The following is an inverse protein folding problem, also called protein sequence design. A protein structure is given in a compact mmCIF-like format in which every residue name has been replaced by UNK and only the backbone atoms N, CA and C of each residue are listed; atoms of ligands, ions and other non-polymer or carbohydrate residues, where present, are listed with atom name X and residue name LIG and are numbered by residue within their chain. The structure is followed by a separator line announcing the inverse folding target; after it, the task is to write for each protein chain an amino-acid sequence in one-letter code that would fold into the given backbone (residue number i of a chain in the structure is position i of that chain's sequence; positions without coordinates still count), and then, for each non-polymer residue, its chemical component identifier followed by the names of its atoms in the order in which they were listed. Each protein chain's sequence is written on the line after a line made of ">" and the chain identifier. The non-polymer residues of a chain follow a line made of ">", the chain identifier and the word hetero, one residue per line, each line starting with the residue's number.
data_IF_042659585223
#
_entry.id   IF_042659585223
#
_cell.length_a   1.000
_cell.length_b   1.000
_cell.length_c   1.000
_cell.angle_alpha   90.00
_cell.angle_beta   90.00
_cell.angle_gamma   90.00
#
_symmetry.space_group_name_H-M   'P 1'
#
loop_
_entity.id
_entity.type
_entity.pdbx_description
1 polymer ?
#
# COMPACT_ATOMS: atom_id res chain seq x y z
N UNK A 1 10.39 6.98 13.06
CA UNK A 1 9.37 5.64 12.79
C UNK A 1 8.86 5.63 11.75
N UNK A 2 8.73 4.30 11.34
CA UNK A 2 8.52 4.07 10.05
C UNK A 2 6.85 3.60 10.48
N UNK A 3 6.89 3.10 8.88
CA UNK A 3 5.42 2.19 8.50
C UNK A 3 5.68 0.36 8.58
N UNK A 4 4.87 0.15 8.95
CA UNK A 4 5.12 -1.86 9.15
C UNK A 4 3.72 -2.17 7.95
N UNK A 5 4.08 -3.26 7.04
CA UNK A 5 2.98 -3.75 6.28
C UNK A 5 3.33 -5.39 6.43
N UNK A 6 2.37 -6.03 6.26
CA UNK A 6 2.41 -7.57 6.28
C UNK A 6 1.33 -7.91 5.24
N UNK A 7 1.97 -8.94 4.79
CA UNK A 7 1.17 -9.40 3.79
C UNK A 7 -0.18 -10.46 4.24
N UNK A 8 -1.17 -10.59 3.50
CA UNK A 8 -2.08 -11.55 3.77
C UNK A 8 -1.60 -13.00 3.79
N UNK A 9 -0.99 -13.22 2.44
CA UNK A 9 -1.19 -14.24 2.09
C UNK A 9 0.34 -15.83 2.89
N UNK A 10 1.48 -14.73 3.11
CA UNK A 10 2.36 -15.31 3.70
C UNK A 10 3.28 -14.85 5.14
N UNK A 11 2.71 -13.27 5.38
CA UNK A 11 3.01 -12.79 6.29
C UNK A 11 4.28 -12.41 6.08
N UNK A 12 4.29 -11.96 4.81
CA UNK A 12 6.00 -11.36 4.89
C UNK A 12 6.24 -9.88 5.26
N UNK A 13 6.95 -9.40 5.43
CA UNK A 13 6.98 -7.64 6.15
C UNK A 13 7.92 -7.16 5.44
N UNK A 14 7.28 -5.84 5.09
CA UNK A 14 8.24 -4.71 4.44
C UNK A 14 7.89 -3.51 5.51
N UNK A 15 9.14 -2.61 5.78
CA UNK A 15 9.13 -1.15 6.12
C UNK A 15 9.34 -0.30 5.76
N UNK A 16 9.41 0.67 5.80
CA UNK A 16 9.47 2.24 5.48
C UNK A 16 9.70 3.17 6.14
N UNK A 17 10.52 4.23 5.99
CA UNK A 17 9.96 5.42 6.58
C UNK A 17 8.45 6.34 6.51
N UNK A 18 8.01 7.42 7.47
CA UNK A 18 7.13 7.99 7.58
C UNK A 18 7.21 8.96 5.94
N UNK A 19 8.53 9.63 5.65
CA UNK A 19 7.96 10.15 4.32
C UNK A 19 8.14 9.44 3.25
N UNK A 20 8.84 8.40 3.18
CA UNK A 20 8.93 7.48 1.85
C UNK A 20 7.59 6.78 1.57
N UNK A 21 6.96 6.80 2.90
CA UNK A 21 5.61 6.36 2.84
C UNK A 21 4.56 7.14 2.01
N UNK A 22 4.44 8.10 2.84
CA UNK A 22 3.83 9.80 2.16
C UNK A 22 4.15 9.85 0.64
N UNK A 23 5.23 10.30 0.16
CA UNK A 23 5.52 9.91 -0.83
C UNK A 23 4.79 8.91 -2.26
N UNK A 24 5.06 7.44 -1.59
CA UNK A 24 4.68 6.93 -2.26
C UNK A 24 2.89 7.03 -2.32
N UNK A 25 2.51 7.46 -1.23
CA UNK A 25 0.60 7.39 -0.90
C UNK A 25 0.57 8.70 -2.54
N UNK A 26 1.16 9.67 -2.25
CA UNK A 26 1.20 10.70 -2.87
C UNK A 26 1.39 10.69 -4.57
N UNK A 27 2.26 9.84 -4.46
CA UNK A 27 2.80 10.37 -6.24
C UNK A 27 1.68 8.52 -6.88
N UNK A 28 1.18 8.28 -6.48
CA UNK A 28 -0.24 7.44 -6.38
C UNK A 28 -1.30 8.20 -6.96
N UNK A 29 -1.51 8.82 -5.93
CA UNK A 29 -2.49 9.72 -6.56
C UNK A 29 -2.51 10.38 -7.44
N UNK A 30 -0.76 11.37 -7.67
CA UNK A 30 -0.69 11.88 -8.47
C UNK A 30 -0.89 11.32 -9.96
N UNK A 31 -1.03 10.12 -9.92
CA UNK A 31 -0.30 9.30 -11.13
C UNK A 31 -1.82 8.34 -11.48
N UNK A 32 -3.44 8.83 -11.01
CA UNK A 32 -4.77 8.44 -11.35
C UNK A 32 -5.01 6.98 -10.43
N UNK A 33 -4.35 6.79 -8.97
CA UNK A 33 -4.95 6.04 -8.41
C UNK A 33 -5.90 6.79 -7.50
N UNK A 34 -7.04 5.72 -7.64
CA UNK A 34 -8.41 6.08 -6.91
C UNK A 34 -8.08 5.09 -5.81
N UNK A 35 -8.08 5.53 -4.40
CA UNK A 35 -8.60 4.78 -3.28
C UNK A 35 -9.75 4.15 -2.98
N UNK A 36 -9.28 3.03 -2.81
CA UNK A 36 -10.71 2.28 -2.49
C UNK A 36 -11.56 2.67 -0.99
N UNK A 37 -10.22 2.88 -0.05
CA UNK A 37 -9.81 2.55 1.43
C UNK A 37 -9.46 1.37 2.27
N UNK A 38 -8.77 1.60 3.57
CA UNK A 38 -8.85 0.68 3.93
C UNK A 38 -10.18 0.22 4.47
N UNK A 39 -9.75 -1.22 5.30
CA UNK A 39 -11.01 -1.44 6.37
C UNK A 39 -10.50 -2.30 7.19
N UNK A 40 -11.23 -2.09 8.46
CA UNK A 40 -10.98 -2.96 9.77
C UNK A 40 -11.68 -3.73 10.19
N UNK A 41 -11.45 -5.40 10.24
CA UNK A 41 -12.13 -6.24 10.90
C UNK A 41 -12.72 -6.12 12.37
N UNK A 42 -13.83 -5.53 12.68
CA UNK A 42 -14.07 -6.06 14.38
C UNK A 42 -14.28 -7.33 14.80
N UNK A 43 -13.09 -7.57 15.79
CA UNK A 43 -13.06 -9.04 16.36
C UNK A 43 -14.54 -9.10 17.19
N UNK A 44 -15.35 -7.97 17.65
CA UNK A 44 -16.17 -8.31 18.51
C UNK A 44 -17.43 -8.27 18.23
N UNK A 45 -17.86 -7.95 16.68
CA UNK A 45 -19.46 -8.10 16.27
C UNK A 45 -19.38 -9.15 15.18
N UNK A 46 -18.58 -9.72 14.91
CA UNK A 46 -18.77 -11.20 13.74
C UNK A 46 -19.38 -10.65 12.76
N UNK A 47 -19.94 -9.09 12.77
CA UNK A 47 -20.50 -8.70 11.79
C UNK A 47 -19.40 -7.94 10.52
N UNK A 48 -19.17 -8.24 9.61
CA UNK A 48 -18.12 -7.77 8.74
C UNK A 48 -18.43 -6.47 8.74
N UNK A 49 -18.80 -5.46 9.79
CA UNK A 49 -18.71 -3.96 9.05
C UNK A 49 -17.75 -3.63 8.52
N UNK A 50 -16.73 -3.52 7.34
CA UNK A 50 -16.11 -2.80 7.10
C UNK A 50 -16.17 -1.49 6.65
N UNK A 51 -15.63 -0.88 7.84
CA UNK A 51 -15.49 0.37 7.82
C UNK A 51 -14.19 1.10 6.68
N UNK A 52 -14.98 1.77 5.61
CA UNK A 52 -13.79 2.18 4.53
C UNK A 52 -13.72 3.58 4.90
N UNK A 53 -12.69 3.78 5.19
CA UNK A 53 -11.98 5.05 5.42
C UNK A 53 -10.83 5.43 4.20
N UNK A 54 -11.08 6.79 3.24
CA UNK A 54 -9.80 6.40 2.15
C UNK A 54 -8.89 7.26 2.77
N UNK A 55 -9.27 7.80 3.89
CA UNK A 55 -8.05 8.50 4.48
C UNK A 55 -6.72 7.49 5.50
N UNK A 56 -7.10 6.45 6.17
CA UNK A 56 -6.24 5.29 6.60
C UNK A 56 -5.33 4.96 5.78
N UNK A 57 -4.81 5.20 4.90
CA UNK A 57 -3.39 4.66 4.76
C UNK A 57 -2.22 5.12 5.31
N UNK A 58 -2.56 6.36 5.93
CA UNK A 58 -1.35 6.53 6.83
C UNK A 58 -1.04 6.08 8.36
N UNK A 59 -2.19 5.65 9.04
CA UNK A 59 -2.59 5.00 10.63
C UNK A 59 -2.05 3.86 10.60
N UNK A 60 -1.45 3.64 11.35
CA UNK A 60 -0.74 2.65 11.85
C UNK A 60 -1.78 1.73 13.09
N UNK A 61 -3.13 1.06 12.25
CA UNK A 61 -4.21 0.62 13.23
C UNK A 61 -4.30 -0.78 12.92
N UNK A 62 -3.59 -1.59 12.55
CA UNK A 62 -3.97 -3.05 11.42
C UNK A 62 -5.02 -2.77 10.21
N UNK A 63 -5.47 -1.94 9.39
CA UNK A 63 -6.24 -1.51 8.62
C UNK A 63 -5.39 -1.71 7.58
N UNK A 64 -6.73 -3.02 6.60
CA UNK A 64 -6.16 -3.26 5.45
C UNK A 64 -6.33 -2.96 4.57
N UNK A 65 -5.36 -3.43 3.49
CA UNK A 65 -5.55 -2.64 1.95
C UNK A 65 -5.91 -4.47 1.35
N UNK A 66 -6.79 -4.05 0.54
CA UNK A 66 -7.13 -5.05 -0.79
C UNK A 66 -6.52 -5.36 -1.86
N UNK A 67 -6.76 -6.69 -2.51
CA UNK A 67 -5.46 -6.68 -3.27
C UNK A 67 -5.97 -6.09 -4.89
N UNK A 68 -7.37 -5.70 -4.88
CA UNK A 68 -7.57 -4.70 -6.06
C UNK A 68 -7.13 -3.26 -5.81
N UNK A 69 -7.24 -2.97 -4.70
CA UNK A 69 -6.71 -1.47 -4.46
C UNK A 69 -5.38 -1.58 -4.91
N UNK A 70 -4.41 -2.77 -4.50
CA UNK A 70 -2.79 -2.94 -4.48
C UNK A 70 -2.81 -2.99 -6.00
N UNK A 71 -3.56 -3.79 -6.71
CA UNK A 71 -3.68 -3.57 -8.46
C UNK A 71 -2.68 -1.77 -9.27
N UNK A 72 -4.49 -1.36 -8.74
CA UNK A 72 -4.56 0.06 -9.01
C UNK A 72 -2.92 0.73 -8.72
N UNK A 73 -2.65 1.11 -7.30
CA UNK A 73 -1.78 1.43 -6.90
C UNK A 73 -0.59 1.49 -7.58
N UNK A 74 -0.20 -0.28 -7.79
CA UNK A 74 1.45 -0.99 -8.42
C UNK A 74 1.01 -0.13 -9.81
N UNK A 75 -0.09 -0.22 -10.50
CA UNK A 75 -0.37 0.16 -12.11
C UNK A 75 0.00 1.88 -11.61
N UNK A 76 -0.12 2.76 -10.69
CA UNK A 76 -0.12 4.35 -10.84
C UNK A 76 1.47 4.50 -10.58
N UNK A 77 1.77 3.81 -9.63
CA UNK A 77 2.93 3.86 -9.27
C UNK A 77 4.24 3.16 -10.50
N UNK A 78 4.02 2.34 -11.42
CA UNK A 78 4.66 1.84 -12.75
C UNK A 78 4.52 2.77 -13.83
N UNK A 79 3.54 3.68 -13.81
CA UNK A 79 3.59 4.36 -14.20
C UNK A 79 4.06 5.69 -14.40
N UNK A 80 4.04 6.09 -13.03
CA UNK A 80 5.20 7.10 -12.88
C UNK A 80 6.55 6.50 -13.16
N UNK A 81 6.91 5.75 -12.98
CA UNK A 81 8.35 5.06 -12.77
C UNK A 81 8.59 5.15 -14.63
N UNK A 82 7.76 4.89 -15.20
CA UNK A 82 8.27 4.93 -16.79
C UNK A 82 8.43 6.34 -16.78
N UNK A 83 7.93 7.59 -16.21
CA UNK A 83 7.84 8.73 -16.76
C UNK A 83 9.26 9.38 -15.75
N UNK A 84 9.48 8.92 -14.43
CA UNK A 84 10.44 9.15 -13.95
C UNK A 84 11.84 8.19 -13.52
N UNK A 85 12.84 8.15 -14.90
CA UNK A 85 13.99 7.02 -14.65
C UNK A 85 15.19 7.48 -13.70
N UNK A 86 14.86 8.39 -12.79
CA UNK A 86 16.17 8.71 -11.81
C UNK A 86 16.01 7.83 -10.81
N UNK A 87 17.67 7.65 -9.89
CA UNK A 87 17.58 6.38 -9.12
C UNK A 87 17.48 7.13 -8.33
N UNK A 88 16.79 7.70 -7.72
CA UNK A 88 16.68 8.39 -6.20
C UNK A 88 16.14 7.49 -5.44
N UNK A 89 16.47 7.40 -3.95
CA UNK A 89 16.00 6.81 -2.62
C UNK A 89 14.36 6.59 -3.16
N UNK A 90 13.81 7.83 -3.41
CA UNK A 90 12.40 7.38 -3.61
C UNK A 90 12.01 6.32 -4.60
N UNK A 91 12.51 6.72 -5.87
CA UNK A 91 11.88 5.73 -6.76
C UNK A 91 12.59 4.20 -6.43
N UNK A 92 13.53 4.36 -5.80
CA UNK A 92 14.28 2.83 -5.25
C UNK A 92 12.80 2.17 -4.44
N UNK A 93 12.64 3.15 -3.29
CA UNK A 93 11.59 2.44 -2.50
C UNK A 93 10.65 1.84 -3.08
N UNK A 94 10.36 2.62 -3.95
CA UNK A 94 8.65 2.64 -4.95
C UNK A 94 9.39 1.27 -5.51
N UNK A 95 10.36 0.67 -6.13
CA UNK A 95 10.18 -0.49 -6.66
C UNK A 95 10.34 -1.39 -5.96
N UNK A 96 11.14 -1.42 -4.58
CA UNK A 96 10.60 -1.99 -3.28
C UNK A 96 9.60 -2.66 -3.02
N UNK A 97 8.64 -1.52 -2.94
CA UNK A 97 7.17 -1.87 -2.40
C UNK A 97 6.86 -2.30 -3.40
N UNK A 98 6.90 -2.41 -4.96
CA UNK A 98 6.05 -2.58 -5.74
C UNK A 98 6.44 -4.19 -5.61
N UNK A 99 7.57 -4.75 -5.25
CA UNK A 99 8.14 -6.09 -5.38
C UNK A 99 7.52 -6.49 -4.45
N UNK A 100 7.43 -6.05 -3.23
CA UNK A 100 6.84 -6.71 -2.10
C UNK A 100 5.17 -7.04 -1.95
N UNK A 101 4.50 -6.40 -2.95
CA UNK A 101 3.14 -6.56 -2.88
C UNK A 101 2.36 -7.11 -4.38
N UNK A 102 3.77 -7.29 -5.22
CA UNK A 102 3.91 -7.73 -6.34
C UNK A 102 5.04 -8.97 -6.79
N UNK A 103 5.31 -9.74 -5.74
CA UNK A 103 6.56 -10.47 -6.18
C UNK A 103 6.79 -11.58 -7.20
N UNK A 104 5.60 -11.55 -8.35
CA UNK A 104 5.23 -12.50 -9.18
C UNK A 104 4.19 -11.52 -9.85
N UNK A 105 3.10 -12.58 -10.53
CA UNK A 105 2.20 -12.29 -11.59
C UNK A 105 1.06 -11.73 -10.69
N UNK A 106 1.16 -11.86 -9.09
CA UNK A 106 0.00 -11.88 -8.29
C UNK A 106 0.06 -10.77 -7.51
N UNK A 107 -1.12 -9.86 -7.26
CA UNK A 107 -1.13 -9.03 -5.97
C UNK A 107 -1.32 -9.46 -4.79
N UNK A 108 -0.68 -9.07 -3.84
CA UNK A 108 -1.08 -9.07 -2.21
C UNK A 108 -1.77 -8.16 -1.57
N UNK A 109 -2.46 -8.16 -1.30
CA UNK A 109 -3.44 -7.54 -0.01
C UNK A 109 -2.21 -7.40 1.22
N UNK A 110 -2.41 -5.98 1.97
CA UNK A 110 -1.54 -5.96 3.22
C UNK A 110 -1.95 -5.33 4.04
N UNK A 111 -1.63 -5.41 5.60
CA UNK A 111 -2.04 -4.63 6.66
C UNK A 111 -0.85 -3.70 7.10
N UNK A 112 -1.55 -2.89 7.47
CA UNK A 112 -0.87 -1.54 8.11
C UNK A 112 -0.60 -1.47 9.31
N UNK A 113 0.76 -1.60 10.39
CA UNK A 113 0.51 -1.70 11.75
C UNK A 113 1.75 -0.68 12.17
#
# INVERSE_FOLDING_TARGET
>A
MGINLSRFDDGEEWTCNNNLWNFILDTALANSWSPLGTFKLDPETENEDKTWDKSDYRNQKGQQVIEEDVENLVKSLTNYLKANTSNSLENQTIKEFIKFVKPDDNYFGFEIY
#
